data_IF_872696143746
#
_entry.id   IF_872696143746
#
_cell.length_a   1.000
_cell.length_b   1.000
_cell.length_c   1.000
_cell.angle_alpha   90.00
_cell.angle_beta   90.00
_cell.angle_gamma   90.00
#
_symmetry.space_group_name_H-M   'P 1'
#
loop_
_entity.id
_entity.type
_entity.pdbx_description
1 polymer ?
#
# COMPACT_ATOMS: atom_id res chain seq x y z
N UNK A 1 3.36 13.59 6.03
CA UNK A 1 3.05 12.51 4.63
C UNK A 1 3.54 11.54 4.46
N UNK A 2 2.85 10.18 4.08
CA UNK A 2 2.97 9.25 4.01
C UNK A 2 2.69 8.78 2.61
N UNK A 3 3.41 8.16 1.82
CA UNK A 3 3.07 7.41 0.39
C UNK A 3 3.64 5.75 0.86
N UNK A 4 2.71 5.16 0.38
CA UNK A 4 2.70 3.36 0.28
C UNK A 4 2.91 3.11 -1.23
N UNK A 5 3.49 2.48 -1.90
CA UNK A 5 3.76 1.53 -2.90
C UNK A 5 3.65 0.29 -2.60
N UNK A 6 2.78 -0.48 -3.55
CA UNK A 6 2.51 -1.93 -3.45
C UNK A 6 2.82 -2.83 -4.91
N UNK A 7 3.53 -3.62 -4.78
CA UNK A 7 3.61 -4.37 -6.10
C UNK A 7 2.85 -5.82 -5.92
N UNK A 8 1.81 -5.85 -6.74
CA UNK A 8 0.92 -7.06 -6.55
C UNK A 8 0.73 -7.78 -7.94
N UNK A 9 0.42 -8.84 -7.80
CA UNK A 9 -0.22 -10.05 -8.84
C UNK A 9 0.15 -11.28 -8.28
N UNK A 10 0.13 -12.03 -9.20
CA UNK A 10 -0.62 -14.29 -8.47
C UNK A 10 -1.41 -14.32 -8.93
N UNK A 11 -2.74 -13.48 -9.34
CA UNK A 11 -3.87 -13.66 -9.76
C UNK A 11 -4.63 -12.62 -9.99
N UNK A 12 -5.92 -12.78 -10.92
CA UNK A 12 -6.79 -11.86 -11.24
C UNK A 12 -7.55 -11.33 -10.40
N UNK A 13 -8.00 -10.18 -10.10
CA UNK A 13 -8.67 -9.49 -9.27
C UNK A 13 -8.54 -7.98 -8.75
N UNK A 14 -9.40 -8.09 -7.75
CA UNK A 14 -9.00 -6.67 -7.41
C UNK A 14 -8.14 -6.59 -6.21
N UNK A 15 -6.91 -6.07 -6.09
CA UNK A 15 -6.65 -5.26 -4.52
C UNK A 15 -6.55 -4.09 -4.08
N UNK A 16 -7.20 -4.05 -2.70
CA UNK A 16 -8.05 -3.14 -1.96
C UNK A 16 -6.27 -2.76 -1.19
N UNK A 17 -5.67 -1.72 -1.21
CA UNK A 17 -5.08 -1.17 -0.26
C UNK A 17 -5.52 0.66 0.60
N UNK A 18 -5.40 0.20 2.07
CA UNK A 18 -6.06 1.33 2.68
C UNK A 18 -4.81 2.05 4.44
N UNK A 19 -5.27 2.73 4.61
CA UNK A 19 -4.88 3.05 6.28
C UNK A 19 -5.30 2.50 7.48
N UNK A 20 -5.39 2.63 8.10
CA UNK A 20 -5.60 2.69 9.87
C UNK A 20 -5.15 3.43 10.42
N UNK A 21 -5.62 4.37 11.47
CA UNK A 21 -4.89 5.13 12.42
C UNK A 21 -6.02 4.37 13.80
N UNK A 22 -5.48 4.22 14.49
CA UNK A 22 -5.73 3.20 15.32
C UNK A 22 -6.95 2.39 15.30
N UNK A 23 -6.44 1.36 14.66
CA UNK A 23 -7.72 0.65 13.91
C UNK A 23 -9.15 0.98 13.61
N UNK A 24 -9.14 2.41 12.91
CA UNK A 24 -10.08 3.20 12.26
C UNK A 24 -9.65 3.36 10.94
N UNK A 25 -10.62 3.15 9.63
CA UNK A 25 -9.60 3.24 8.20
C UNK A 25 -9.85 4.83 8.43
N UNK A 26 -8.71 5.66 7.71
CA UNK A 26 -8.79 6.74 7.35
C UNK A 26 -9.44 7.12 6.33
N UNK A 27 -10.31 8.07 6.24
CA UNK A 27 -11.03 8.92 5.15
C UNK A 27 -9.98 9.00 3.77
N UNK A 28 -10.35 8.48 2.21
CA UNK A 28 -10.00 8.72 1.41
C UNK A 28 -8.34 8.25 1.45
N UNK A 29 -8.32 7.56 2.12
CA UNK A 29 -7.34 6.57 2.04
C UNK A 29 -6.94 4.79 1.13
N UNK A 30 -7.95 4.93 0.28
CA UNK A 30 -8.33 3.39 0.03
C UNK A 30 -7.98 3.96 -1.51
N UNK A 31 -7.13 2.71 -1.90
CA UNK A 31 -6.82 2.56 -3.54
C UNK A 31 -7.19 1.00 -3.69
N UNK A 32 -7.90 0.88 -4.94
CA UNK A 32 -7.80 -0.45 -5.67
C UNK A 32 -7.25 -0.15 -7.11
N UNK A 33 -6.59 -1.56 -7.00
CA UNK A 33 -6.17 -1.88 -8.16
C UNK A 33 -6.73 -2.95 -8.74
N UNK A 34 -7.24 -3.24 -10.06
CA UNK A 34 -7.46 -4.05 -10.81
C UNK A 34 -6.14 -4.93 -11.48
N UNK A 35 -6.11 -6.46 -11.21
CA UNK A 35 -5.21 -7.29 -11.92
C UNK A 35 -5.86 -7.65 -12.95
N UNK A 36 -6.12 -7.71 -14.33
CA UNK A 36 -6.68 -8.53 -15.35
C UNK A 36 -6.23 -9.91 -15.68
N UNK A 37 -4.88 -10.22 -15.56
CA UNK A 37 -4.85 -11.85 -15.55
C UNK A 37 -4.05 -12.44 -14.84
N UNK A 38 -3.67 -13.67 -14.12
CA UNK A 38 -3.02 -14.37 -13.64
C UNK A 38 -1.22 -14.24 -13.22
N UNK A 39 -0.85 -13.67 -14.65
CA UNK A 39 0.42 -13.51 -15.08
C UNK A 39 0.90 -12.07 -15.12
N UNK A 40 0.13 -11.18 -14.97
CA UNK A 40 -0.32 -9.58 -14.62
C UNK A 40 0.69 -9.42 -13.40
N UNK A 41 1.50 -8.67 -13.15
CA UNK A 41 2.17 -7.31 -11.86
C UNK A 41 2.10 -6.38 -12.25
N UNK A 42 1.43 -6.01 -11.59
CA UNK A 42 1.38 -4.92 -11.39
C UNK A 42 1.68 -3.55 -9.99
N UNK A 43 1.26 -2.51 -9.64
CA UNK A 43 1.79 -1.52 -8.97
C UNK A 43 0.20 -0.60 -8.27
N UNK A 44 0.36 -0.01 -7.06
CA UNK A 44 -0.88 0.18 -6.60
C UNK A 44 -0.16 1.39 -5.69
N UNK A 45 -0.66 2.53 -5.22
CA UNK A 45 0.35 3.36 -4.27
C UNK A 45 -1.18 4.22 -3.88
N UNK A 46 -1.06 4.38 -2.47
CA UNK A 46 -1.69 5.36 -1.43
C UNK A 46 -0.43 6.29 -1.34
N UNK A 47 -1.41 7.25 -0.66
CA UNK A 47 -1.21 8.44 -0.30
C UNK A 47 -1.79 9.27 1.03
N UNK A 48 -1.05 9.79 2.03
CA UNK A 48 -2.38 10.28 3.54
C UNK A 48 -1.79 11.26 3.81
N UNK A 49 -1.86 12.58 4.02
CA UNK A 49 -1.11 13.13 4.80
C UNK A 49 -2.32 13.42 6.52
N UNK A 50 -1.76 13.10 7.46
CA UNK A 50 -2.44 13.10 8.81
C UNK A 50 -1.35 13.52 9.94
N UNK A 51 -2.41 13.76 10.93
CA UNK A 51 -1.57 14.06 12.21
C UNK A 51 -1.62 12.98 13.03
N UNK A 52 -0.42 12.55 13.83
CA UNK A 52 -0.18 11.57 14.23
C UNK A 52 0.40 12.08 15.84
N UNK A 53 -0.18 11.66 16.55
CA UNK A 53 -0.23 12.13 17.86
C UNK A 53 0.53 11.45 18.88
N UNK A 54 1.39 11.49 19.91
CA UNK A 54 2.29 10.59 20.58
C UNK A 54 1.38 9.57 21.57
N UNK A 55 1.74 7.93 20.89
CA UNK A 55 0.59 6.63 21.60
C UNK A 55 -0.35 6.35 19.84
N UNK A 56 -0.10 7.35 19.14
CA UNK A 56 -1.00 6.65 17.69
C UNK A 56 -0.17 5.64 17.30
N UNK A 57 -0.46 4.58 16.49
CA UNK A 57 -0.45 3.46 15.39
C UNK A 57 -0.65 3.77 14.24
N UNK A 58 -0.24 3.22 13.26
CA UNK A 58 -0.79 3.52 11.71
C UNK A 58 -0.18 2.46 11.01
N UNK A 59 -1.27 2.07 10.54
CA UNK A 59 -1.33 0.56 10.22
C UNK A 59 -1.75 1.14 8.63
N UNK A 60 -1.41 -0.59 7.79
CA UNK A 60 -1.40 0.27 5.89
C UNK A 60 -1.97 -1.81 5.94
N UNK A 61 -3.17 -1.53 5.26
CA UNK A 61 -4.19 -2.68 5.13
C UNK A 61 -4.20 -2.76 4.33
N UNK A 62 -4.13 -4.32 3.25
CA UNK A 62 -4.67 -4.79 2.30
C UNK A 62 -6.21 -6.05 2.03
N UNK A 63 -6.63 -6.00 0.74
CA UNK A 63 -7.32 -7.28 0.88
C UNK A 63 -7.57 -7.42 -0.38
N UNK A 64 -7.92 -8.31 -1.08
CA UNK A 64 -7.98 -9.41 -2.08
C UNK A 64 -9.40 -9.77 -2.55
N UNK A 65 -10.07 -10.13 -3.54
CA UNK A 65 -11.36 -10.62 -4.20
C UNK A 65 -10.82 -11.93 -4.44
N UNK A 66 -9.13 -12.20 -4.72
CA UNK A 66 -8.46 -13.25 -5.10
C UNK A 66 -7.65 -13.80 -3.84
N UNK A 67 -7.79 -15.08 -3.27
CA UNK A 67 -6.59 -15.40 -2.24
C UNK A 67 -5.51 -15.87 -3.25
N UNK A 68 -5.09 -15.47 -4.19
CA UNK A 68 -3.98 -16.15 -4.98
C UNK A 68 -3.56 -14.58 -5.45
N UNK A 69 -4.39 -13.61 -5.14
CA UNK A 69 -3.87 -12.13 -5.72
C UNK A 69 -3.21 -11.42 -3.89
N UNK A 70 -2.12 -11.17 -4.22
CA UNK A 70 -1.37 -10.11 -3.13
C UNK A 70 -0.27 -9.71 -3.36
N UNK A 71 0.51 -8.94 -2.46
CA UNK A 71 2.17 -8.35 -2.34
C UNK A 71 2.78 -9.44 -2.90
N UNK A 72 3.84 -8.87 -3.86
CA UNK A 72 5.07 -9.63 -4.81
C UNK A 72 5.80 -8.69 -4.67
N UNK A 73 7.48 -9.96 -3.98
CA UNK A 73 8.06 -9.44 -4.90
C UNK A 73 9.05 -9.44 -5.93
N UNK A 74 9.70 -8.41 -6.51
CA UNK A 74 9.69 -8.73 -7.84
C UNK A 74 11.57 -9.34 -8.28
N UNK A 75 10.99 -10.38 -8.52
CA UNK A 75 13.12 -10.96 -8.47
C UNK A 75 13.28 -11.12 -10.11
N UNK A 76 14.20 -10.31 -10.37
CA UNK A 76 15.24 -9.97 -11.83
C UNK A 76 16.56 -10.91 -11.97
N UNK A 77 17.20 -11.54 -12.65
CA UNK A 77 18.55 -12.13 -12.13
C UNK A 77 19.64 -11.65 -12.22
N UNK A 78 20.27 -11.71 -11.04
CA UNK A 78 21.62 -10.66 -11.39
C UNK A 78 21.29 -9.67 -10.67
N UNK A 79 20.11 -9.23 -10.22
CA UNK A 79 19.65 -8.11 -9.35
C UNK A 79 18.85 -8.37 -8.06
N UNK A 80 18.86 -7.41 -6.99
CA UNK A 80 18.49 -7.52 -5.76
C UNK A 80 17.01 -7.74 -5.81
N UNK A 81 16.56 -8.46 -5.13
CA UNK A 81 14.72 -8.46 -5.07
C UNK A 81 14.57 -7.09 -4.80
N UNK A 82 13.53 -6.74 -5.65
CA UNK A 82 12.40 -5.91 -5.69
C UNK A 82 11.72 -5.60 -3.95
N UNK A 83 11.49 -5.05 -3.36
CA UNK A 83 10.26 -4.83 -2.25
C UNK A 83 8.81 -5.15 -2.61
N UNK A 84 8.15 -5.99 -2.09
CA UNK A 84 6.70 -6.04 -2.27
C UNK A 84 5.74 -4.76 -1.76
N UNK A 85 6.48 -4.07 -0.80
CA UNK A 85 6.04 -3.14 -0.26
C UNK A 85 7.06 -2.00 -0.18
N UNK A 86 6.87 -0.50 0.08
CA UNK A 86 7.62 0.46 -0.18
C UNK A 86 6.49 1.78 1.13
N UNK A 87 6.98 2.16 1.84
CA UNK A 87 6.82 2.78 2.96
C UNK A 87 7.66 4.08 2.90
N UNK A 88 7.24 5.17 2.63
CA UNK A 88 7.92 6.54 2.68
C UNK A 88 7.12 7.83 3.47
N UNK A 89 7.91 7.90 4.88
CA UNK A 89 7.09 8.78 5.75
C UNK A 89 7.85 10.08 5.44
N UNK A 90 7.22 11.25 6.25
CA UNK A 90 7.84 12.60 6.47
C UNK A 90 6.89 13.78 6.57
N UNK A 91 7.80 14.39 7.96
CA UNK A 91 6.99 15.33 8.13
C UNK A 91 6.60 16.17 6.87
N UNK A 92 5.67 16.99 7.50
CA UNK A 92 5.16 18.07 6.63
C UNK A 92 5.49 19.32 7.09
N UNK A 93 5.90 20.52 6.45
CA UNK A 93 7.11 20.95 7.19
C UNK A 93 6.09 22.60 7.09
N UNK A 94 4.33 22.41 6.61
CA UNK A 94 3.68 23.56 6.77
C UNK A 94 2.12 23.40 7.10
N UNK A 95 2.39 22.20 7.80
CA UNK A 95 1.27 21.70 9.10
C UNK A 95 1.39 22.90 10.06
N UNK A 96 0.45 24.35 10.23
CA UNK A 96 0.02 24.93 11.35
C UNK A 96 -1.08 24.53 12.13
N UNK A 97 -0.43 24.06 13.37
CA UNK A 97 -1.39 24.05 14.70
C UNK A 97 -2.66 25.51 14.41
#
# INVERSE_FOLDING_TARGET
MIITNAIIGGGAGDLHLWYQLNGQQVENSNAIQTVSSENEVSTTFTQLIVEIKQGDYLEIVYSSTNSQLGLQTVVVDGQPTGAALTVTIFREPNCHN
#
